data_IF_187680510726
#
_entry.id   IF_187680510726
#
_cell.length_a   1.000
_cell.length_b   1.000
_cell.length_c   1.000
_cell.angle_alpha   90.00
_cell.angle_beta   90.00
_cell.angle_gamma   90.00
#
_symmetry.space_group_name_H-M   'P 1'
#
loop_
_entity.id
_entity.type
_entity.pdbx_description
1 polymer ?
#
# COMPACT_ATOMS: atom_id res chain seq x y z
N UNK A 1 0.48 -13.66 2.09
CA UNK A 1 0.41 -14.97 3.23
C UNK A 1 -1.23 -14.91 2.96
N UNK A 2 -2.04 -15.85 4.32
CA UNK A 2 -3.70 -15.59 4.04
C UNK A 2 -4.46 -14.57 4.31
N UNK A 3 -3.57 -12.93 4.17
CA UNK A 3 -4.58 -12.02 4.66
C UNK A 3 -4.39 -11.37 3.10
N UNK A 4 -3.70 -11.99 2.26
CA UNK A 4 -3.72 -11.14 0.80
C UNK A 4 -5.00 -11.89 0.16
N UNK A 5 -5.50 -10.98 -0.82
CA UNK A 5 -6.75 -11.19 -1.77
C UNK A 5 -6.44 -10.30 -3.14
N UNK A 6 -6.44 -10.92 -4.35
CA UNK A 6 -6.00 -10.67 -5.46
C UNK A 6 -7.13 -10.66 -5.99
N UNK A 7 -7.45 -9.46 -7.13
CA UNK A 7 -8.45 -9.70 -7.90
C UNK A 7 -7.87 -10.55 -9.39
N UNK A 8 -8.22 -10.36 -10.23
CA UNK A 8 -8.25 -10.65 -11.80
C UNK A 8 -6.99 -10.28 -11.98
N UNK A 9 -5.88 -11.22 -12.98
CA UNK A 9 -5.09 -10.67 -13.48
C UNK A 9 -4.25 -9.69 -13.15
N UNK A 10 -3.90 -9.37 -11.59
CA UNK A 10 -2.72 -8.45 -10.57
C UNK A 10 -1.53 -9.00 -11.07
N UNK A 11 -0.76 -7.88 -11.35
CA UNK A 11 0.76 -7.85 -11.83
C UNK A 11 1.34 -7.45 -10.14
N UNK A 12 2.89 -7.91 -9.52
CA UNK A 12 3.55 -7.98 -8.81
C UNK A 12 4.47 -8.22 -9.54
N UNK A 13 5.51 -7.07 -10.19
CA UNK A 13 6.98 -6.93 -10.14
C UNK A 13 8.13 -7.64 -8.93
N UNK A 14 9.35 -7.91 -9.07
CA UNK A 14 10.21 -8.73 -8.54
C UNK A 14 9.89 -7.65 -7.46
N UNK A 15 10.99 -8.40 -6.01
CA UNK A 15 11.28 -7.56 -4.82
C UNK A 15 9.92 -7.04 -4.37
N UNK A 16 8.64 -6.88 -4.93
CA UNK A 16 7.60 -6.72 -3.86
C UNK A 16 7.57 -7.39 -2.44
N UNK A 17 7.18 -6.53 -1.90
CA UNK A 17 7.01 -6.83 -0.32
C UNK A 17 5.36 -6.31 0.32
N UNK A 18 4.45 -7.53 1.26
CA UNK A 18 3.73 -7.47 1.61
C UNK A 18 2.89 -7.77 3.03
N UNK A 19 3.62 -7.12 3.93
CA UNK A 19 3.58 -7.17 5.84
C UNK A 19 2.40 -6.96 5.87
N UNK A 20 1.23 -8.82 5.61
CA UNK A 20 0.03 -8.80 5.46
C UNK A 20 -0.93 -9.01 7.17
N UNK A 21 -0.47 -8.50 8.16
CA UNK A 21 -0.77 -8.45 10.01
C UNK A 21 -2.49 -7.62 9.62
N UNK A 22 -2.74 -7.70 8.82
CA UNK A 22 -4.21 -6.87 8.10
C UNK A 22 -4.40 -7.23 7.01
N UNK A 23 -6.00 -7.63 6.44
CA UNK A 23 -6.29 -7.60 5.23
C UNK A 23 -5.82 -6.44 4.23
N UNK A 24 -4.96 -7.06 3.08
CA UNK A 24 -4.83 -6.41 2.11
C UNK A 24 -5.22 -7.11 0.71
N UNK A 25 -6.25 -6.09 0.11
CA UNK A 25 -6.82 -6.16 -0.98
C UNK A 25 -6.45 -5.35 -2.30
N UNK A 26 -6.54 -6.06 -3.27
CA UNK A 26 -5.65 -5.48 -4.21
C UNK A 26 -6.71 -5.85 -5.87
N UNK A 27 -7.48 -5.16 -6.26
CA UNK A 27 -8.42 -5.51 -7.09
C UNK A 27 -7.71 -5.55 -8.61
N UNK A 28 -9.01 -5.76 -9.33
CA UNK A 28 -8.40 -6.31 -10.83
C UNK A 28 -7.56 -5.69 -11.40
N UNK A 29 -6.96 -6.32 -12.15
CA UNK A 29 -5.39 -5.57 -13.37
C UNK A 29 -4.70 -4.72 -13.02
N UNK A 30 -4.56 -4.56 -11.61
CA UNK A 30 -3.68 -3.31 -10.45
C UNK A 30 -2.30 -4.24 -10.81
N UNK A 31 -1.15 -3.18 -11.36
CA UNK A 31 0.07 -3.26 -11.08
C UNK A 31 1.41 -2.68 -10.55
N UNK A 32 1.98 -3.29 -10.35
CA UNK A 32 2.82 -3.02 -9.07
C UNK A 32 4.07 -2.98 -9.73
N UNK A 33 5.06 -2.19 -10.00
CA UNK A 33 6.53 -1.94 -10.01
C UNK A 33 7.52 -2.51 -9.23
N UNK A 34 8.80 -3.57 -9.77
CA UNK A 34 9.91 -3.52 -9.03
C UNK A 34 10.04 -2.95 -7.14
N UNK A 35 9.45 -3.88 -6.47
CA UNK A 35 10.11 -3.25 -4.87
C UNK A 35 9.27 -2.76 -4.33
N UNK A 36 7.97 -2.84 -5.00
CA UNK A 36 6.73 -1.98 -4.31
C UNK A 36 6.17 -2.22 -2.63
N UNK A 37 6.49 -1.95 -1.74
CA UNK A 37 5.91 -2.18 -0.46
C UNK A 37 4.95 -1.65 0.05
N UNK A 38 4.05 -2.85 0.64
CA UNK A 38 2.57 -2.55 1.10
C UNK A 38 2.66 -3.20 2.93
N UNK A 39 2.38 -2.12 3.72
CA UNK A 39 2.74 -2.75 5.29
C UNK A 39 0.80 -1.90 5.77
N UNK A 40 0.39 -3.14 6.43
CA UNK A 40 -0.49 -3.28 7.20
C UNK A 40 -0.12 -2.86 8.92
N UNK A 41 1.17 -3.56 9.11
CA UNK A 41 1.98 -3.12 10.36
C UNK A 41 2.08 -1.80 10.82
N UNK A 42 1.98 -1.06 12.02
CA UNK A 42 2.29 0.17 12.78
C UNK A 42 2.71 -0.44 14.22
N UNK A 43 3.63 0.06 14.38
CA UNK A 43 3.67 -0.10 15.85
C UNK A 43 2.97 1.26 17.01
N UNK A 44 3.10 1.20 18.18
CA UNK A 44 2.79 2.01 18.81
C UNK A 44 3.95 2.87 19.18
N UNK A 45 3.12 4.53 18.91
CA UNK A 45 4.30 5.24 19.23
C UNK A 45 4.83 5.75 20.49
N UNK A 46 3.95 5.64 21.62
CA UNK A 46 4.72 5.43 22.72
C UNK A 46 5.83 4.26 23.47
N UNK A 47 6.95 4.63 23.48
CA UNK A 47 7.95 3.57 24.12
C UNK A 47 7.35 2.63 24.62
N UNK A 48 6.99 2.82 26.13
CA UNK A 48 6.58 2.14 26.76
C UNK A 48 5.52 0.42 26.18
N UNK A 49 4.44 1.27 25.69
CA UNK A 49 3.85 0.09 24.79
C UNK A 49 4.45 -0.49 24.01
N UNK A 50 5.48 0.16 22.86
CA UNK A 50 6.52 -0.61 22.20
C UNK A 50 7.25 -1.77 22.68
N UNK A 51 7.52 -1.20 23.80
CA UNK A 51 8.48 -2.65 24.31
C UNK A 51 7.62 -3.12 24.87
N UNK A 52 6.43 -3.42 24.82
CA UNK A 52 5.17 -4.66 25.47
C UNK A 52 5.04 -5.53 23.90
N UNK A 53 5.77 -5.42 23.00
CA UNK A 53 5.34 -5.74 21.60
C UNK A 53 3.73 -5.23 21.25
N UNK A 54 3.32 -4.39 21.68
CA UNK A 54 2.19 -3.73 21.66
C UNK A 54 2.01 -3.09 20.43
N UNK A 55 1.18 -3.61 19.10
CA UNK A 55 0.61 -3.07 17.22
C UNK A 55 -0.34 -2.96 16.82
N UNK A 56 -0.66 -2.30 16.16
CA UNK A 56 -1.56 -2.32 15.48
C UNK A 56 -1.53 -2.41 13.84
N UNK A 57 -2.72 -3.03 13.64
CA UNK A 57 -2.63 -3.74 12.16
C UNK A 57 -3.66 -3.08 11.48
N UNK A 58 -3.68 -2.14 10.33
CA UNK A 58 -4.80 -1.82 9.42
C UNK A 58 -4.85 -2.29 7.72
N UNK A 59 -6.17 -2.00 7.90
CA UNK A 59 -6.05 -3.07 6.17
C UNK A 59 -5.43 -1.64 5.52
N UNK A 60 -5.16 -2.28 4.38
CA UNK A 60 -5.05 -1.71 2.80
C UNK A 60 -5.66 -2.23 1.77
N UNK A 61 -6.22 -1.49 0.87
CA UNK A 61 -7.14 -1.09 -0.05
C UNK A 61 -6.57 -0.85 -1.36
N UNK A 62 -6.30 -1.03 -2.43
CA UNK A 62 -6.13 -0.81 -3.70
C UNK A 62 -7.04 -1.07 -4.77
N UNK A 63 -7.37 -0.03 -5.25
CA UNK A 63 -8.79 -0.49 -6.25
C UNK A 63 -8.50 -1.09 -7.51
N UNK A 64 -9.19 -1.14 -8.74
CA UNK A 64 -9.20 -1.89 -10.08
C UNK A 64 -8.01 -0.84 -10.60
N UNK A 65 -7.47 -1.47 -11.88
CA UNK A 65 -6.80 -0.52 -12.68
C UNK A 65 -5.54 0.04 -12.22
N UNK A 66 -5.30 0.40 -10.99
CA UNK A 66 -3.99 0.91 -10.19
C UNK A 66 -2.74 1.01 -10.62
N UNK A 67 -2.18 1.95 -10.46
CA UNK A 67 -0.74 1.44 -11.31
C UNK A 67 0.30 1.90 -10.28
N UNK A 68 0.87 1.64 -9.42
CA UNK A 68 1.92 1.27 -8.54
C UNK A 68 3.38 1.57 -9.19
N UNK A 69 3.96 2.94 -9.40
CA UNK A 69 5.62 3.09 -9.65
C UNK A 69 6.50 2.51 -8.68
N UNK A 70 7.82 1.75 -9.54
CA UNK A 70 8.93 1.06 -8.68
C UNK A 70 9.09 1.25 -7.48
N UNK A 71 9.31 0.69 -6.45
CA UNK A 71 9.74 1.19 -4.94
C UNK A 71 8.84 2.09 -4.12
N UNK A 72 7.84 2.52 -4.55
CA UNK A 72 6.65 2.74 -3.63
C UNK A 72 6.38 2.33 -2.34
N UNK A 73 5.93 3.13 -1.23
CA UNK A 73 5.51 2.94 0.20
C UNK A 73 4.06 2.83 0.24
N UNK A 74 3.70 1.73 0.01
CA UNK A 74 1.76 2.18 0.91
C UNK A 74 1.92 1.77 2.44
N UNK A 75 1.52 3.05 3.22
CA UNK A 75 1.60 2.98 4.89
C UNK A 75 0.30 1.92 4.91
N UNK A 76 0.14 1.67 6.37
CA UNK A 76 -1.22 1.22 7.06
C UNK A 76 -1.90 1.73 7.08
N UNK A 77 -3.27 1.26 6.21
CA UNK A 77 -4.96 2.26 6.54
C UNK A 77 -5.32 2.58 5.34
N UNK A 78 -4.30 2.31 4.36
CA UNK A 78 -4.49 3.23 3.10
C UNK A 78 -5.52 2.97 2.30
N UNK A 79 -6.19 3.42 2.00
CA UNK A 79 -7.02 3.24 0.80
C UNK A 79 -6.80 3.87 -0.73
N UNK A 80 -6.62 3.38 -1.88
CA UNK A 80 -6.24 3.68 -3.30
C UNK A 80 -7.38 3.91 -4.38
N UNK A 81 -8.01 4.78 -4.65
CA UNK A 81 -9.30 4.32 -5.60
C UNK A 81 -8.53 3.81 -7.10
N UNK A 82 -9.67 3.42 -7.64
CA UNK A 82 -9.13 2.74 -9.25
C UNK A 82 -9.17 4.08 -9.80
N UNK A 83 -8.38 3.33 -10.62
CA UNK A 83 -7.60 4.03 -11.97
C UNK A 83 -6.19 5.20 -11.60
N UNK A 84 -5.51 4.91 -9.79
CA UNK A 84 -5.27 6.04 -9.64
C UNK A 84 -4.06 5.01 -9.64
N UNK A 85 -2.95 6.08 -9.88
CA UNK A 85 -1.44 6.45 -10.46
C UNK A 85 -0.86 7.05 -9.07
N UNK A 86 0.37 5.98 -8.50
CA UNK A 86 1.12 6.51 -7.18
C UNK A 86 2.66 6.15 -8.19
N UNK A 87 3.66 7.51 -8.39
CA UNK A 87 4.76 7.64 -8.75
C UNK A 87 5.69 6.58 -8.09
N UNK A 88 6.66 6.62 -8.58
CA UNK A 88 7.87 5.67 -8.84
C UNK A 88 8.66 6.23 -7.25
N UNK A 89 9.19 5.20 -6.27
CA UNK A 89 9.76 6.11 -4.86
C UNK A 89 8.72 6.89 -3.87
N UNK A 90 7.32 6.50 -4.24
CA UNK A 90 6.16 8.01 -3.51
C UNK A 90 5.73 6.93 -2.20
N UNK A 91 5.89 7.90 -1.55
CA UNK A 91 5.55 7.56 0.18
C UNK A 91 4.29 7.68 0.35
N UNK A 92 3.16 6.88 0.55
CA UNK A 92 1.94 6.97 0.72
C UNK A 92 1.26 7.06 1.92
N UNK A 93 1.25 8.54 2.19
CA UNK A 93 0.64 8.52 4.07
C UNK A 93 -0.80 8.72 3.92
N UNK A 94 -1.69 8.98 3.08
CA UNK A 94 -3.41 9.56 3.00
C UNK A 94 -3.34 8.32 1.81
N UNK A 95 -5.29 8.44 2.06
CA UNK A 95 -5.95 7.92 0.90
C UNK A 95 -5.84 8.38 -0.08
N UNK A 96 -5.49 7.89 -1.53
CA UNK A 96 -5.60 8.24 -2.71
C UNK A 96 -7.03 8.11 -3.51
N UNK A 97 -7.65 9.40 -4.11
CA UNK A 97 -8.71 9.65 -5.05
C UNK A 97 -8.64 8.93 -6.05
N UNK A 98 -9.80 8.03 -6.13
CA UNK A 98 -9.85 7.42 -7.72
C UNK A 98 -9.50 8.79 -9.13
N UNK A 99 -8.58 7.80 -9.84
CA UNK A 99 -8.00 8.60 -10.94
C UNK A 99 -7.04 9.04 -10.64
N UNK A 100 -6.63 9.41 -9.69
CA UNK A 100 -5.53 10.36 -9.26
C UNK A 100 -4.27 10.37 -9.52
N UNK A 101 -3.14 10.65 -9.77
CA UNK A 101 -1.98 11.11 -9.98
C UNK A 101 -1.61 11.03 -8.61
N UNK A 102 -0.36 10.47 -7.53
CA UNK A 102 0.42 11.03 -6.62
C UNK A 102 1.51 11.10 -6.97
N UNK A 103 2.36 11.48 -6.40
CA UNK A 103 4.21 11.39 -6.37
C UNK A 103 4.80 11.66 -5.04
N UNK A 104 5.50 11.92 -5.07
CA UNK A 104 6.96 12.47 -3.53
C UNK A 104 6.49 11.46 -2.91
N UNK A 105 7.43 12.02 -1.71
CA UNK A 105 7.33 11.84 -0.27
C UNK A 105 7.59 13.11 0.53
N UNK A 106 6.11 13.23 1.55
CA UNK A 106 5.01 12.15 1.20
C UNK A 106 4.24 12.73 0.12
N UNK A 107 3.65 12.11 -0.48
CA UNK A 107 2.70 11.02 -1.53
C UNK A 107 1.61 12.53 -1.91
N UNK A 108 1.69 13.55 -2.87
CA UNK A 108 0.92 14.63 -3.07
C UNK A 108 -0.05 14.27 -4.58
N UNK A 109 -1.07 14.56 -4.90
CA UNK A 109 -1.46 15.11 -6.33
C UNK A 109 -0.77 16.01 -7.37
N UNK A 110 -0.50 15.55 -8.60
CA UNK A 110 -0.26 16.41 -9.39
C UNK A 110 -1.45 16.40 -10.98
#
# INVERSE_FOLDING_TARGET
GVNITLGKAVFLNAGCVVLDSAPVTIGDYAMLGPNVQIYCADHHKDPALRQQNLERAMPVTIGENVWIGGAAIILPGITIGENAIIGAGSVVTKDVPAGVTVVGNPARPV
#
